data_IF_511356403161
#
_entry.id   IF_511356403161
#
_cell.length_a   1.000
_cell.length_b   1.000
_cell.length_c   1.000
_cell.angle_alpha   90.00
_cell.angle_beta   90.00
_cell.angle_gamma   90.00
#
_symmetry.space_group_name_H-M   'P 1'
#
loop_
_entity.id
_entity.type
_entity.pdbx_description
1 polymer ?
#
# COMPACT_ATOMS: atom_id res chain seq x y z
N UNK A 1 -28.59 29.04 13.73
CA UNK A 1 -29.77 27.46 13.88
C UNK A 1 -29.97 26.46 12.87
N UNK A 2 -30.66 26.56 11.52
CA UNK A 2 -30.56 25.60 10.51
C UNK A 2 -29.39 24.77 10.44
N UNK A 3 -28.36 25.57 10.10
CA UNK A 3 -26.89 25.31 9.58
C UNK A 3 -26.31 23.81 11.01
N UNK A 4 -26.82 24.33 12.45
CA UNK A 4 -26.29 22.98 13.68
C UNK A 4 -27.80 22.18 13.25
N UNK A 5 -28.90 22.58 12.92
CA UNK A 5 -29.68 21.46 12.73
C UNK A 5 -29.54 20.29 11.95
N UNK A 6 -28.64 21.07 10.26
CA UNK A 6 -28.48 20.37 9.63
C UNK A 6 -27.47 19.16 10.04
N UNK A 7 -26.47 19.90 10.59
CA UNK A 7 -25.31 18.97 10.96
C UNK A 7 -25.46 17.86 12.16
N UNK A 8 -26.37 18.49 13.10
CA UNK A 8 -26.98 17.10 13.60
C UNK A 8 -27.40 15.88 13.28
N UNK A 9 -28.46 16.37 11.58
CA UNK A 9 -29.22 15.49 11.15
C UNK A 9 -28.09 14.75 10.20
N UNK A 10 -26.93 15.47 9.72
CA UNK A 10 -26.18 14.17 9.28
C UNK A 10 -25.34 13.69 10.27
N UNK A 11 -24.84 13.97 11.37
CA UNK A 11 -24.13 13.33 11.96
C UNK A 11 -25.26 12.21 12.74
N UNK A 12 -26.44 12.50 13.22
CA UNK A 12 -27.12 11.44 13.38
C UNK A 12 -27.19 10.29 12.27
N UNK A 13 -27.64 10.43 11.13
CA UNK A 13 -27.72 9.50 10.16
C UNK A 13 -26.39 9.19 9.71
N UNK A 14 -25.19 9.94 9.55
CA UNK A 14 -23.98 8.88 9.86
C UNK A 14 -23.66 7.50 11.17
N UNK A 15 -24.47 8.07 12.09
CA UNK A 15 -24.15 7.03 13.18
C UNK A 15 -25.41 6.16 13.22
N UNK A 16 -26.41 6.58 12.09
CA UNK A 16 -27.58 5.42 12.38
C UNK A 16 -27.17 4.35 10.70
N UNK A 17 -26.47 4.93 9.92
CA UNK A 17 -25.64 4.05 8.82
C UNK A 17 -24.82 3.41 9.52
N UNK A 18 -23.99 3.69 10.47
CA UNK A 18 -22.61 2.49 11.17
C UNK A 18 -23.29 1.17 11.37
N UNK A 19 -24.66 1.43 11.94
CA UNK A 19 -26.01 0.05 12.55
C UNK A 19 -25.96 -0.86 11.24
N UNK A 20 -26.46 0.36 10.39
CA UNK A 20 -27.69 -0.37 9.04
C UNK A 20 -26.95 -0.53 7.64
N UNK A 21 -27.26 -1.72 7.27
CA UNK A 21 -26.67 -2.07 6.41
C UNK A 21 -25.71 -3.08 5.58
N UNK A 22 -25.13 -3.36 4.55
CA UNK A 22 -24.33 -4.54 4.27
C UNK A 22 -23.01 -4.64 4.77
N UNK A 23 -22.25 -5.48 5.29
CA UNK A 23 -21.18 -5.67 5.81
C UNK A 23 -20.15 -6.30 4.66
N UNK A 24 -18.87 -5.73 4.88
CA UNK A 24 -17.98 -5.78 3.61
C UNK A 24 -16.81 -6.99 4.68
N UNK A 25 -16.31 -7.61 3.75
CA UNK A 25 -14.87 -8.49 4.33
C UNK A 25 -13.93 -7.42 4.07
N UNK A 26 -13.15 -8.01 5.09
CA UNK A 26 -11.64 -6.78 4.71
C UNK A 26 -11.07 -6.49 3.32
N UNK A 27 -11.17 -7.69 2.67
CA UNK A 27 -10.61 -7.97 1.18
C UNK A 27 -11.13 -6.55 0.50
N UNK A 28 -12.70 -6.45 0.40
CA UNK A 28 -13.29 -6.24 -0.22
C UNK A 28 -13.46 -4.19 0.07
N UNK A 29 -13.63 -3.96 1.47
CA UNK A 29 -12.82 -2.72 2.48
C UNK A 29 -11.55 -2.19 1.76
N UNK A 30 -10.46 -2.97 1.67
CA UNK A 30 -9.21 -3.03 1.16
C UNK A 30 -9.00 -2.75 -0.53
N UNK A 31 -9.62 -3.26 -0.86
CA UNK A 31 -9.72 -3.21 -2.28
C UNK A 31 -10.58 -1.63 -2.77
N UNK A 32 -11.61 -1.16 -2.35
CA UNK A 32 -12.07 0.16 -2.28
C UNK A 32 -11.19 1.04 -1.92
N UNK A 33 -10.48 1.22 -0.70
CA UNK A 33 -9.34 2.02 -0.42
C UNK A 33 -8.30 1.95 -1.51
N UNK A 34 -7.75 1.00 -1.98
CA UNK A 34 -7.00 1.28 -2.96
C UNK A 34 -7.38 1.91 -4.22
N UNK A 35 -8.14 0.85 -4.66
CA UNK A 35 -8.95 2.14 -5.98
C UNK A 35 -9.09 3.38 -5.60
N UNK A 36 -9.77 3.71 -4.85
CA UNK A 36 -9.53 5.31 -4.41
C UNK A 36 -8.68 5.90 -4.13
N UNK A 37 -7.54 5.54 -4.07
CA UNK A 37 -6.34 5.63 -3.38
C UNK A 37 -5.47 6.13 -4.95
N UNK A 38 -5.60 5.34 -5.69
CA UNK A 38 -5.29 5.15 -7.49
C UNK A 38 -6.35 6.05 -8.21
N UNK A 39 -6.96 7.02 -7.53
CA UNK A 39 -8.05 7.34 -8.45
C UNK A 39 -7.58 8.73 -8.99
N UNK A 40 -7.88 9.18 -9.91
CA UNK A 40 -7.33 10.52 -10.41
C UNK A 40 -7.56 11.68 -9.63
N UNK A 41 -8.76 11.71 -9.54
CA UNK A 41 -9.62 12.66 -8.47
C UNK A 41 -10.11 11.84 -7.53
N UNK A 42 -9.90 11.82 -6.58
CA UNK A 42 -9.59 11.69 -4.66
C UNK A 42 -11.06 12.40 -4.32
N UNK A 43 -12.45 11.86 -4.39
CA UNK A 43 -13.62 12.59 -3.86
C UNK A 43 -13.79 11.72 -2.25
N UNK A 44 -14.16 13.62 -1.94
CA UNK A 44 -14.14 12.92 -0.29
C UNK A 44 -16.01 12.44 -0.33
N UNK A 45 -16.75 12.35 -0.58
CA UNK A 45 -17.87 11.09 -0.36
C UNK A 45 -17.77 9.91 -0.83
N UNK A 46 -16.71 9.71 -1.74
CA UNK A 46 -16.38 8.18 -1.74
C UNK A 46 -15.52 7.53 -0.51
N UNK A 47 -14.62 8.54 0.07
CA UNK A 47 -13.79 8.26 0.73
C UNK A 47 -14.68 8.69 2.26
N UNK A 48 -15.34 9.40 2.22
CA UNK A 48 -16.40 9.38 3.48
C UNK A 48 -17.50 7.91 3.46
N UNK A 49 -17.79 7.22 2.18
CA UNK A 49 -18.52 5.97 1.57
C UNK A 49 -17.81 4.96 2.34
N UNK A 50 -16.49 4.89 2.33
CA UNK A 50 -15.86 3.60 2.06
C UNK A 50 -15.23 3.38 4.17
N UNK A 51 -14.78 4.46 4.75
CA UNK A 51 -15.00 4.73 6.22
C UNK A 51 -16.46 4.46 7.13
N UNK A 52 -17.66 4.91 6.51
CA UNK A 52 -18.97 4.49 7.14
C UNK A 52 -19.08 3.25 7.01
N UNK A 53 -18.70 2.33 5.57
CA UNK A 53 -18.64 0.61 5.22
C UNK A 53 -17.85 0.08 6.33
N UNK A 54 -16.44 0.53 6.05
CA UNK A 54 -15.65 -0.33 6.70
C UNK A 54 -15.76 -0.04 8.55
N UNK A 55 -16.19 1.09 8.72
CA UNK A 55 -16.72 0.94 10.36
C UNK A 55 -17.37 0.13 10.61
N UNK A 56 -19.11 0.14 10.15
CA UNK A 56 -20.11 -0.45 9.93
C UNK A 56 -19.38 -2.02 9.98
N UNK A 57 -18.24 -2.94 9.16
CA UNK A 57 -18.08 -3.87 8.93
C UNK A 57 -17.15 -4.40 10.32
N UNK A 58 -17.22 -3.52 11.15
CA UNK A 58 -15.93 -3.93 12.27
C UNK A 58 -17.17 -4.57 13.30
N UNK A 59 -16.24 -5.25 14.25
CA UNK A 59 -16.71 -6.12 15.07
C UNK A 59 -16.07 -5.73 16.73
N UNK A 60 -16.97 -5.48 17.34
CA UNK A 60 -16.69 -4.89 18.70
C UNK A 60 -17.22 -5.91 19.98
N UNK A 61 -16.65 -5.89 21.48
CA UNK A 61 -17.24 -6.98 22.29
C UNK A 61 -18.25 -6.00 23.17
N UNK A 62 -18.34 -4.62 22.62
CA UNK A 62 -19.50 -3.83 23.71
C UNK A 62 -20.56 -4.04 23.26
N UNK A 63 -21.15 -4.60 21.96
CA UNK A 63 -22.29 -5.50 21.82
C UNK A 63 -22.36 -5.91 23.04
N UNK A 64 -21.47 -7.04 23.43
CA UNK A 64 -22.24 -7.58 24.80
C UNK A 64 -22.81 -6.76 26.00
N UNK A 65 -22.84 -5.16 25.97
CA UNK A 65 -23.51 -4.84 26.98
C UNK A 65 -24.90 -4.82 26.35
N UNK A 66 -25.30 -4.54 25.01
CA UNK A 66 -26.30 -4.35 24.39
C UNK A 66 -27.37 -5.62 25.15
N UNK A 67 -27.00 -6.70 25.40
CA UNK A 67 -28.11 -7.62 25.90
C UNK A 67 -28.01 -7.52 27.35
N UNK A 68 -27.61 -6.51 28.04
CA UNK A 68 -27.55 -6.11 29.55
C UNK A 68 -28.63 -5.31 29.81
N UNK A 69 -28.21 -4.33 28.74
CA UNK A 69 -29.57 -2.90 28.79
C UNK A 69 -30.62 -3.44 28.27
N UNK A 70 -30.79 -4.53 27.23
CA UNK A 70 -32.76 -5.01 27.29
C UNK A 70 -32.88 -6.17 28.54
N UNK A 71 -31.81 -7.15 28.91
CA UNK A 71 -32.25 -7.49 30.46
C UNK A 71 -33.34 -6.71 31.17
N UNK A 72 -31.93 -5.59 31.52
CA UNK A 72 -32.62 -4.18 32.38
C UNK A 72 -33.84 -3.71 32.33
N UNK A 73 -34.22 -3.44 31.01
CA UNK A 73 -35.42 -2.94 30.67
C UNK A 73 -36.82 -3.54 30.45
N UNK A 74 -36.21 -5.14 30.33
CA UNK A 74 -37.39 -6.18 30.96
C UNK A 74 -37.67 -6.20 32.14
N UNK A 75 -36.88 -6.44 32.61
CA UNK A 75 -36.78 -6.55 34.30
C UNK A 75 -37.61 -5.34 35.09
N UNK A 76 -37.32 -3.88 34.52
CA UNK A 76 -37.66 -3.03 34.99
C UNK A 76 -38.93 -2.51 34.64
N UNK A 77 -39.84 -3.15 33.30
CA UNK A 77 -41.26 -2.83 32.47
C UNK A 77 -41.80 -4.14 33.71
N UNK A 78 -41.35 -5.02 33.53
CA UNK A 78 -41.85 -6.17 34.45
C UNK A 78 -41.99 -5.85 36.06
N UNK A 79 -41.04 -5.23 36.69
CA UNK A 79 -41.44 -4.73 38.04
C UNK A 79 -42.47 -3.63 38.11
N UNK A 80 -42.20 -2.43 36.85
CA UNK A 80 -43.26 -1.58 37.49
C UNK A 80 -45.16 -1.91 36.82
N UNK A 81 -44.80 -2.94 35.92
CA UNK A 81 -46.17 -3.39 35.99
C UNK A 81 -46.44 -3.95 37.05
N UNK A 82 -46.12 -5.28 37.97
CA UNK A 82 -46.22 -5.74 38.93
C UNK A 82 -46.68 -4.64 40.28
N UNK A 83 -45.67 -3.64 40.12
CA UNK A 83 -45.92 -2.78 41.58
C UNK A 83 -46.72 -1.78 41.47
N UNK A 84 -47.22 -1.08 39.82
CA UNK A 84 -47.97 0.25 39.48
C UNK A 84 -46.88 1.40 40.39
N UNK A 85 -46.06 1.51 40.28
CA UNK A 85 -44.82 2.52 40.51
C UNK A 85 -45.65 3.37 39.89
N UNK A 86 -45.48 4.73 40.75
CA UNK A 86 -45.91 6.06 40.31
C UNK A 86 -45.29 6.76 39.20
N UNK A 87 -46.18 7.69 38.68
CA UNK A 87 -45.39 7.78 36.85
C UNK A 87 -44.43 8.74 36.86
N UNK A 88 -43.75 9.34 38.01
CA UNK A 88 -42.51 10.04 37.98
C UNK A 88 -41.45 8.84 37.86
N UNK A 89 -41.70 7.77 38.40
CA UNK A 89 -40.98 7.12 38.91
C UNK A 89 -39.97 6.16 37.62
N UNK A 90 -41.24 6.07 36.72
CA UNK A 90 -41.31 5.23 35.52
C UNK A 90 -40.82 5.89 34.53
N UNK A 91 -40.91 7.11 34.54
CA UNK A 91 -40.42 8.45 33.31
C UNK A 91 -38.68 8.44 33.74
N UNK A 92 -38.38 8.48 35.45
CA UNK A 92 -36.76 8.36 35.65
C UNK A 92 -35.93 7.71 34.73
N UNK A 93 -36.83 6.39 35.58
CA UNK A 93 -36.06 4.92 34.99
C UNK A 93 -35.98 4.62 32.96
N UNK A 94 -37.06 5.04 32.77
CA UNK A 94 -36.97 5.42 31.28
C UNK A 94 -35.74 6.19 31.04
N UNK A 95 -35.61 7.44 31.03
CA UNK A 95 -34.90 8.32 30.86
C UNK A 95 -33.28 8.08 31.40
N UNK A 96 -33.10 7.00 32.28
CA UNK A 96 -31.89 6.56 32.60
C UNK A 96 -31.46 5.14 31.81
N UNK A 97 -32.26 4.45 31.31
CA UNK A 97 -32.52 3.22 30.56
C UNK A 97 -31.81 4.21 28.98
N UNK A 98 -32.95 5.21 28.76
CA UNK A 98 -32.45 5.61 27.32
C UNK A 98 -31.14 6.14 27.22
N UNK A 99 -30.51 6.69 28.17
CA UNK A 99 -29.20 7.00 28.42
C UNK A 99 -28.21 6.31 28.40
N UNK A 100 -28.63 5.31 28.89
CA UNK A 100 -27.98 3.53 28.77
C UNK A 100 -27.34 3.47 27.13
N UNK A 101 -28.73 3.14 27.13
CA UNK A 101 -28.78 3.12 25.02
C UNK A 101 -27.70 4.16 24.25
N UNK A 102 -28.05 4.91 24.64
CA UNK A 102 -27.63 6.24 23.83
C UNK A 102 -25.93 6.07 24.08
N UNK A 103 -25.27 5.87 25.02
CA UNK A 103 -24.04 6.18 25.51
C UNK A 103 -23.89 4.78 25.14
N UNK A 104 -24.10 3.64 24.64
CA UNK A 104 -23.57 2.22 24.71
C UNK A 104 -23.51 2.36 23.22
N UNK A 105 -24.84 3.20 22.54
CA UNK A 105 -24.42 3.14 20.99
C UNK A 105 -23.36 3.74 20.46
N UNK A 106 -22.95 5.30 20.97
CA UNK A 106 -21.92 6.12 20.54
C UNK A 106 -20.72 5.34 21.35
N UNK A 107 -20.75 4.46 22.11
CA UNK A 107 -19.11 3.78 22.48
C UNK A 107 -19.17 2.74 21.37
N UNK A 108 -20.08 1.98 21.28
CA UNK A 108 -19.84 0.98 19.75
C UNK A 108 -19.27 1.68 18.47
N UNK A 109 -19.93 2.75 18.37
CA UNK A 109 -19.59 3.63 16.93
C UNK A 109 -18.14 3.89 17.06
N UNK A 110 -17.68 4.62 18.18
CA UNK A 110 -16.25 5.02 18.47
C UNK A 110 -15.24 4.05 18.30
N UNK A 111 -15.61 2.96 18.98
CA UNK A 111 -14.74 1.48 19.11
C UNK A 111 -14.50 0.79 17.64
N UNK A 112 -16.03 0.87 17.04
CA UNK A 112 -15.72 0.56 15.69
C UNK A 112 -14.93 1.29 14.36
N UNK A 113 -14.87 2.42 14.81
CA UNK A 113 -14.14 3.68 14.31
C UNK A 113 -12.59 3.34 14.46
N UNK A 114 -12.63 3.54 15.97
CA UNK A 114 -10.96 3.27 15.93
C UNK A 114 -9.83 1.60 15.69
N UNK A 115 -10.93 0.67 15.07
CA UNK A 115 -10.50 -0.53 15.09
C UNK A 115 -10.47 -0.34 13.14
N UNK A 116 -11.37 -0.17 12.49
CA UNK A 116 -11.37 0.64 11.34
C UNK A 116 -9.93 1.32 11.02
N UNK A 117 -9.58 2.49 12.01
CA UNK A 117 -9.06 3.35 11.80
C UNK A 117 -7.65 2.43 12.01
N UNK A 118 -6.98 2.07 13.06
CA UNK A 118 -6.51 1.42 13.36
C UNK A 118 -5.29 0.41 11.78
N UNK A 119 -6.49 -0.74 11.13
CA UNK A 119 -6.67 -1.16 10.35
C UNK A 119 -5.96 -0.79 9.09
N UNK A 120 -6.69 0.61 8.58
CA UNK A 120 -6.52 1.44 7.59
C UNK A 120 -5.16 2.25 7.74
N UNK A 121 -4.87 3.00 8.82
CA UNK A 121 -3.65 2.85 9.25
C UNK A 121 -2.33 2.11 8.64
N UNK A 122 -2.49 0.95 9.43
CA UNK A 122 -1.37 0.31 9.26
C UNK A 122 -1.30 -0.41 7.44
N UNK A 123 -2.37 -0.55 7.08
CA UNK A 123 -2.08 -0.74 5.54
C UNK A 123 -1.64 0.74 5.00
N UNK A 124 -1.51 1.79 5.39
CA UNK A 124 -1.41 2.66 5.11
C UNK A 124 0.57 3.02 5.21
N UNK A 125 0.66 2.28 6.51
CA UNK A 125 1.91 2.61 6.95
C UNK A 125 3.01 0.89 6.11
N UNK A 126 1.85 0.10 5.59
CA UNK A 126 2.39 -0.89 5.08
C UNK A 126 3.19 -0.59 3.54
N UNK A 127 2.69 0.53 2.86
CA UNK A 127 3.18 1.41 1.45
C UNK A 127 4.44 1.67 2.03
N UNK A 128 4.91 2.14 3.13
CA UNK A 128 6.63 2.41 3.23
C UNK A 128 7.55 1.50 3.39
N UNK A 129 7.06 0.37 3.11
CA UNK A 129 7.85 -0.89 2.56
C UNK A 129 8.61 -0.60 1.48
N UNK A 130 9.81 -0.98 1.16
CA UNK A 130 10.39 -0.73 -0.41
C UNK A 130 9.68 -1.59 -1.10
N UNK A 131 9.41 -3.04 -1.41
CA UNK A 131 8.84 -4.14 -1.31
C UNK A 131 8.01 -3.78 -2.34
N UNK A 132 6.63 -3.45 -1.25
CA UNK A 132 5.33 -2.95 -2.07
C UNK A 132 5.48 -1.41 -3.04
N UNK A 133 6.53 -0.60 -2.99
CA UNK A 133 6.63 -0.08 -4.37
C UNK A 133 7.13 -0.17 -5.15
N UNK A 134 8.31 -1.18 -5.05
CA UNK A 134 8.77 -2.27 -6.40
C UNK A 134 7.30 -2.74 -6.68
N UNK A 135 6.66 -3.85 -6.24
CA UNK A 135 5.39 -4.53 -6.87
C UNK A 135 4.18 -3.42 -7.15
N UNK A 136 4.21 -2.30 -6.81
CA UNK A 136 3.11 -1.22 -7.27
C UNK A 136 3.94 -0.80 -8.64
N UNK A 137 5.23 -0.39 -8.89
CA UNK A 137 5.70 0.07 -10.35
C UNK A 137 5.64 -0.97 -11.27
N UNK A 138 6.09 -2.18 -11.03
CA UNK A 138 6.32 -3.18 -11.74
C UNK A 138 5.12 -3.48 -12.39
N UNK A 139 4.18 -4.00 -11.54
CA UNK A 139 2.26 -4.09 -11.46
C UNK A 139 2.17 -2.88 -12.32
N UNK A 140 2.41 -1.77 -12.47
CA UNK A 140 2.00 -0.86 -13.59
C UNK A 140 2.31 -0.70 -14.63
N UNK A 141 2.77 -1.29 -14.59
CA UNK A 141 3.39 -1.80 -16.29
C UNK A 141 2.64 -2.95 -16.80
N UNK A 142 2.05 -2.51 -17.88
CA UNK A 142 1.24 -4.33 -18.58
C UNK A 142 2.49 -4.87 -19.09
N UNK A 143 2.34 -6.52 -18.36
CA UNK A 143 3.09 -6.59 -19.42
C UNK A 143 2.85 -7.06 -20.85
N UNK A 144 3.59 -7.15 -21.46
CA UNK A 144 3.65 -7.92 -22.69
C UNK A 144 4.43 -8.92 -23.03
N UNK A 145 3.61 -9.91 -23.48
CA UNK A 145 4.37 -11.24 -23.93
C UNK A 145 5.51 -10.73 -25.17
N UNK A 146 6.46 -11.68 -24.39
CA UNK A 146 7.87 -12.05 -25.46
C UNK A 146 8.33 -10.90 -26.36
N UNK A 147 10.00 -11.40 -26.15
CA UNK A 147 11.14 -11.52 -27.31
C UNK A 147 11.41 -9.92 -27.05
N UNK A 148 12.01 -9.23 -26.76
CA UNK A 148 13.22 -8.29 -26.81
C UNK A 148 14.49 -8.73 -27.22
N UNK A 149 14.51 -8.31 -29.03
CA UNK A 149 15.98 -8.65 -29.50
C UNK A 149 16.80 -7.73 -29.07
N UNK A 150 17.73 -7.53 -28.84
CA UNK A 150 18.66 -7.19 -28.05
C UNK A 150 19.91 -6.86 -29.31
N UNK A 151 20.31 -6.19 -29.81
CA UNK A 151 21.30 -6.20 -30.75
C UNK A 151 22.70 -6.49 -30.06
N UNK A 152 23.40 -7.57 -30.33
CA UNK A 152 24.81 -7.83 -29.84
C UNK A 152 25.96 -7.07 -29.57
N UNK A 153 26.16 -6.53 -29.08
CA UNK A 153 27.98 -6.14 -29.25
C UNK A 153 29.02 -7.00 -29.74
N UNK A 154 29.02 -6.96 -30.77
CA UNK A 154 30.16 -7.81 -31.55
C UNK A 154 31.38 -8.34 -31.26
N UNK A 155 31.63 -7.38 -30.26
CA UNK A 155 32.99 -7.54 -29.18
C UNK A 155 32.71 -8.31 -27.54
N UNK A 156 33.50 -9.84 -28.05
CA UNK A 156 34.03 -10.21 -26.08
C UNK A 156 34.43 -9.15 -25.93
N UNK A 157 34.33 -8.59 -25.07
CA UNK A 157 34.66 -7.73 -24.19
C UNK A 157 35.62 -8.99 -22.78
N UNK A 158 36.93 -8.68 -22.56
CA UNK A 158 37.63 -9.05 -21.66
C UNK A 158 37.67 -8.23 -20.29
N UNK A 159 36.74 -7.78 -20.02
CA UNK A 159 36.84 -6.94 -18.56
C UNK A 159 35.78 -7.77 -17.38
N UNK A 160 36.05 -7.26 -16.41
CA UNK A 160 34.87 -7.43 -15.32
C UNK A 160 33.75 -6.91 -15.34
N UNK A 161 32.11 -7.60 -14.62
CA UNK A 161 31.39 -6.58 -14.64
C UNK A 161 31.18 -5.41 -13.75
N UNK A 162 32.52 -5.37 -12.96
CA UNK A 162 32.72 -4.34 -11.96
C UNK A 162 33.09 -2.25 -12.89
N UNK A 163 34.05 -3.26 -14.12
CA UNK A 163 34.72 -2.01 -14.82
C UNK A 163 33.26 -1.73 -16.12
N UNK A 164 31.84 -1.93 -15.98
CA UNK A 164 31.06 -2.03 -16.93
C UNK A 164 30.70 -0.76 -15.77
N UNK A 165 30.33 0.19 -16.64
CA UNK A 165 29.11 1.35 -16.15
C UNK A 165 28.26 1.95 -16.70
N UNK A 166 26.74 1.69 -16.86
CA UNK A 166 25.68 1.65 -16.94
C UNK A 166 24.93 3.40 -16.47
N UNK A 167 25.09 4.55 -17.28
CA UNK A 167 24.85 5.55 -16.96
C UNK A 167 23.64 6.04 -17.08
N UNK A 168 22.69 6.43 -16.62
CA UNK A 168 21.31 6.84 -16.92
C UNK A 168 21.20 8.29 -16.90
N UNK A 169 21.53 8.92 -18.60
CA UNK A 169 21.30 10.30 -19.27
C UNK A 169 19.61 10.84 -18.68
N UNK A 170 19.49 12.06 -18.39
CA UNK A 170 18.22 12.42 -18.23
C UNK A 170 18.01 12.89 -19.68
N UNK A 171 16.53 12.72 -20.03
CA UNK A 171 15.89 12.72 -21.29
C UNK A 171 15.15 13.89 -21.57
N UNK A 172 15.21 14.92 -21.85
CA UNK A 172 14.67 16.22 -21.71
C UNK A 172 12.77 16.04 -21.91
N UNK A 173 12.37 14.78 -22.72
CA UNK A 173 10.91 14.89 -23.08
C UNK A 173 10.21 13.57 -22.53
N UNK A 174 10.87 12.92 -21.93
CA UNK A 174 10.49 11.80 -21.07
C UNK A 174 11.65 11.08 -19.88
N UNK A 175 11.25 11.76 -19.08
CA UNK A 175 11.92 10.90 -17.37
C UNK A 175 11.67 10.32 -17.08
N UNK A 176 10.97 8.94 -17.59
CA UNK A 176 10.55 7.38 -17.71
C UNK A 176 11.64 6.50 -18.23
N UNK A 177 11.81 7.48 -19.95
CA UNK A 177 13.20 6.86 -20.50
C UNK A 177 14.24 7.71 -20.43
N UNK A 178 15.09 7.44 -19.60
CA UNK A 178 16.34 8.29 -19.42
C UNK A 178 17.45 7.70 -20.78
N UNK A 179 18.07 8.22 -21.39
CA UNK A 179 18.97 7.70 -22.15
C UNK A 179 19.97 6.92 -21.24
N UNK A 180 21.04 6.09 -21.92
CA UNK A 180 21.97 5.36 -21.79
C UNK A 180 23.19 6.13 -22.34
N UNK A 181 24.31 5.70 -21.39
CA UNK A 181 25.48 5.34 -21.60
C UNK A 181 26.38 4.29 -20.91
N UNK A 182 27.37 4.11 -22.10
CA UNK A 182 28.30 2.63 -21.53
C UNK A 182 29.58 2.52 -21.02
N UNK A 183 29.94 3.19 -20.29
CA UNK A 183 31.28 2.99 -19.93
C UNK A 183 31.96 1.67 -19.47
N UNK A 184 33.28 1.12 -20.29
CA UNK A 184 34.18 -0.55 -20.61
C UNK A 184 35.50 0.45 -19.96
N UNK A 185 35.69 0.07 -18.83
CA UNK A 185 37.24 0.72 -18.08
C UNK A 185 37.33 2.64 -18.45
N UNK A 186 38.32 2.58 -19.85
CA UNK A 186 38.18 4.23 -20.01
C UNK A 186 37.62 4.22 -21.42
N UNK A 187 36.90 3.31 -21.73
CA UNK A 187 35.89 3.52 -23.29
C UNK A 187 34.95 4.23 -22.77
N UNK A 188 34.29 5.12 -23.89
CA UNK A 188 33.09 5.66 -23.45
C UNK A 188 32.07 5.27 -24.88
N UNK A 189 30.78 4.28 -24.74
CA UNK A 189 29.63 4.56 -25.74
C UNK A 189 29.16 5.85 -26.37
N UNK A 190 28.71 5.62 -27.56
CA UNK A 190 27.56 6.87 -27.55
C UNK A 190 26.37 6.71 -26.99
N UNK A 191 25.47 8.15 -27.38
CA UNK A 191 24.17 7.68 -26.26
C UNK A 191 23.28 7.13 -26.81
N UNK A 192 23.52 5.98 -26.38
CA UNK A 192 22.35 4.62 -26.51
C UNK A 192 20.64 5.02 -26.31
N UNK A 193 19.63 4.46 -26.83
CA UNK A 193 18.28 4.20 -26.55
C UNK A 193 17.95 3.21 -25.69
N UNK A 194 17.19 3.06 -24.56
CA UNK A 194 17.34 2.29 -23.80
C UNK A 194 16.64 0.73 -24.68
N UNK A 195 16.15 0.52 -26.11
CA UNK A 195 15.80 -0.37 -26.48
C UNK A 195 16.84 -1.13 -27.13
N UNK A 196 18.40 -0.90 -26.81
CA UNK A 196 19.43 -1.17 -27.32
C UNK A 196 19.61 -2.18 -26.36
N UNK A 197 19.05 -1.99 -25.20
CA UNK A 197 19.50 -3.14 -24.00
C UNK A 197 18.40 -3.73 -23.58
N UNK A 198 16.97 -3.81 -24.26
CA UNK A 198 15.63 -4.40 -24.06
C UNK A 198 15.01 -3.95 -22.87
N UNK A 199 15.08 -2.80 -23.20
CA UNK A 199 14.84 -2.29 -21.50
C UNK A 199 13.43 -1.27 -21.86
N UNK A 200 12.40 -1.38 -23.04
CA UNK A 200 11.62 -0.46 -23.54
C UNK A 200 10.58 -1.78 -23.88
N UNK A 201 9.40 -1.49 -23.71
CA UNK A 201 8.15 -2.57 -24.23
C UNK A 201 8.46 -2.78 -25.88
N UNK A 202 8.58 -3.71 -26.38
CA UNK A 202 8.05 -4.54 -27.67
C UNK A 202 7.10 -3.89 -28.15
N UNK A 203 5.92 -3.40 -27.76
CA UNK A 203 4.73 -3.03 -28.31
C UNK A 203 4.69 -1.68 -28.21
N UNK A 204 5.49 -0.73 -27.71
CA UNK A 204 6.01 0.60 -27.97
C UNK A 204 6.67 1.05 -26.73
N UNK A 205 7.90 1.33 -27.90
CA UNK A 205 9.06 1.39 -27.89
C UNK A 205 9.44 3.27 -27.11
N UNK A 206 8.54 3.74 -26.68
CA UNK A 206 7.91 4.56 -26.03
C UNK A 206 7.59 4.99 -24.65
N UNK A 207 7.62 3.16 -23.93
CA UNK A 207 7.41 2.84 -22.64
C UNK A 207 8.45 1.84 -22.13
N UNK A 208 8.83 2.20 -21.16
CA UNK A 208 10.16 1.92 -20.09
C UNK A 208 9.32 0.08 -19.72
N UNK A 209 9.93 -1.07 -19.82
CA UNK A 209 9.32 -2.53 -19.26
C UNK A 209 9.83 -2.68 -18.09
N UNK A 210 9.61 -3.77 -17.47
CA UNK A 210 9.82 -4.24 -16.26
C UNK A 210 11.49 -4.22 -15.64
N UNK A 211 12.37 -4.33 -16.80
CA UNK A 211 13.81 -4.84 -16.57
C UNK A 211 14.37 -3.72 -16.03
N UNK A 212 13.86 -2.79 -16.93
CA UNK A 212 14.50 -1.27 -16.57
C UNK A 212 14.21 -0.77 -15.39
N UNK A 213 12.70 -0.69 -14.26
CA UNK A 213 12.59 -0.26 -13.18
C UNK A 213 13.29 -1.00 -12.36
N UNK A 214 14.03 -2.94 -12.51
CA UNK A 214 14.87 -3.03 -11.79
C UNK A 214 16.50 -2.07 -12.34
N UNK A 215 17.11 -1.82 -13.09
CA UNK A 215 17.94 -1.30 -13.45
C UNK A 215 18.26 -0.10 -12.94
N UNK A 216 17.08 1.02 -12.67
CA UNK A 216 17.19 2.13 -12.10
C UNK A 216 17.28 1.70 -10.33
N UNK A 217 16.46 1.00 -9.36
CA UNK A 217 16.61 0.56 -8.61
C UNK A 217 18.02 0.00 -8.54
N UNK A 218 18.71 -0.92 -9.32
CA UNK A 218 20.44 -1.36 -8.77
C UNK A 218 20.73 -0.06 -9.18
N UNK A 219 20.85 1.39 -10.02
CA UNK A 219 21.67 2.36 -10.18
C UNK A 219 20.89 3.41 -8.31
N UNK A 220 20.04 2.84 -7.96
CA UNK A 220 19.48 3.83 -6.73
C UNK A 220 20.54 3.29 -5.39
N UNK A 221 20.51 1.81 -5.26
CA UNK A 221 20.89 1.28 -4.14
C UNK A 221 22.16 0.08 -3.98
N UNK A 222 22.25 -0.30 -5.68
CA UNK A 222 23.47 -1.13 -6.04
C UNK A 222 22.89 -2.81 -5.31
N UNK A 223 22.03 -2.72 -4.21
CA UNK A 223 21.19 -3.73 -4.36
C UNK A 223 19.75 -3.73 -3.65
N UNK A 224 18.87 -4.72 -3.77
CA UNK A 224 17.98 -4.94 -2.96
C UNK A 224 17.36 -6.05 -2.36
N UNK A 225 16.58 -6.13 -0.80
CA UNK A 225 15.84 -7.35 -1.09
C UNK A 225 14.27 -6.91 -1.11
N UNK A 226 13.85 -8.21 -1.49
CA UNK A 226 12.38 -8.40 -1.77
C UNK A 226 11.55 -9.04 -0.48
N UNK A 227 10.72 -8.13 -0.03
CA UNK A 227 9.83 -9.09 0.91
C UNK A 227 8.17 -8.76 0.73
N UNK A 228 7.79 -10.13 0.06
CA UNK A 228 6.76 -10.32 -0.52
C UNK A 228 6.01 -11.67 -0.58
N UNK A 229 5.14 -11.72 -1.30
CA UNK A 229 4.04 -13.31 -1.37
C UNK A 229 5.17 -14.16 -2.15
N UNK A 230 4.97 -15.52 -1.90
CA UNK A 230 5.48 -16.41 -2.37
C UNK A 230 5.60 -15.95 -4.09
N UNK A 231 4.32 -15.99 -4.51
CA UNK A 231 4.04 -15.61 -5.98
C UNK A 231 4.87 -14.22 -6.76
N UNK A 232 4.90 -13.47 -5.78
CA UNK A 232 5.74 -11.90 -6.05
C UNK A 232 6.59 -12.22 -6.17
N UNK A 233 7.68 -13.23 -5.10
CA UNK A 233 8.94 -13.34 -4.65
C UNK A 233 9.53 -14.37 -6.34
N UNK A 234 8.80 -15.21 -6.66
CA UNK A 234 8.95 -15.87 -7.99
C UNK A 234 9.25 -15.30 -9.12
N UNK A 235 8.11 -13.89 -9.00
CA UNK A 235 7.82 -12.93 -10.20
C UNK A 235 9.18 -12.15 -10.25
N UNK A 236 9.37 -11.69 -9.35
CA UNK A 236 11.05 -10.82 -9.11
C UNK A 236 11.95 -11.78 -9.50
N UNK A 237 12.24 -12.94 -9.02
CA UNK A 237 13.29 -13.69 -9.27
C UNK A 237 13.48 -13.80 -10.78
N UNK A 238 12.29 -13.92 -11.33
CA UNK A 238 12.24 -14.44 -12.86
C UNK A 238 12.60 -13.29 -13.65
N UNK A 239 12.00 -11.74 -13.15
CA UNK A 239 12.65 -10.79 -13.86
C UNK A 239 14.21 -10.06 -13.58
N UNK A 240 14.74 -10.45 -12.35
CA UNK A 240 15.91 -10.54 -12.15
C UNK A 240 16.68 -11.35 -12.98
N UNK A 241 16.30 -12.17 -13.06
CA UNK A 241 16.68 -13.34 -14.41
C UNK A 241 16.75 -13.05 -15.71
N UNK A 242 15.85 -12.81 -15.89
CA UNK A 242 15.71 -11.83 -17.25
C UNK A 242 16.50 -10.90 -17.13
N UNK A 243 16.65 -10.00 -16.75
CA UNK A 243 17.72 -8.48 -16.79
C UNK A 243 19.37 -9.14 -16.73
N UNK A 244 19.42 -10.01 -16.18
CA UNK A 244 20.96 -10.47 -15.99
C UNK A 244 21.02 -11.45 -16.80
N UNK A 245 20.41 -12.08 -17.30
CA UNK A 245 20.40 -12.51 -19.08
C UNK A 245 20.52 -11.11 -20.02
N UNK A 246 20.03 -10.76 -19.98
CA UNK A 246 20.08 -9.27 -20.92
C UNK A 246 21.23 -8.50 -20.95
N UNK A 247 21.87 -8.26 -19.87
CA UNK A 247 23.24 -7.60 -19.71
C UNK A 247 24.55 -8.88 -19.63
N UNK A 248 24.38 -10.33 -19.85
CA UNK A 248 25.16 -11.12 -20.56
C UNK A 248 25.14 -11.17 -22.12
N UNK A 249 23.66 -11.47 -22.64
CA UNK A 249 23.79 -10.86 -24.04
C UNK A 249 24.54 -9.97 -24.50
N UNK A 250 24.15 -8.28 -23.69
CA UNK A 250 24.86 -7.45 -24.53
C UNK A 250 26.66 -7.38 -24.19
N UNK A 251 27.23 -7.43 -23.00
CA UNK A 251 28.14 -7.40 -22.71
C UNK A 251 29.17 -8.78 -22.89
N UNK A 252 28.37 -10.00 -23.32
CA UNK A 252 28.96 -11.04 -23.41
C UNK A 252 28.98 -11.59 -21.89
N UNK A 253 29.08 -13.35 -21.86
CA UNK A 253 29.27 -14.33 -20.87
C UNK A 253 30.72 -14.02 -20.24
N UNK A 254 30.45 -14.24 -18.86
CA UNK A 254 32.13 -13.93 -17.97
C UNK A 254 31.81 -15.11 -16.77
N UNK A 255 32.69 -15.07 -16.11
CA UNK A 255 32.47 -16.31 -14.53
C UNK A 255 31.45 -16.53 -13.99
N UNK A 256 30.90 -15.25 -13.72
CA UNK A 256 30.02 -14.98 -12.67
C UNK A 256 28.78 -14.39 -13.14
N UNK A 257 27.40 -14.69 -12.93
CA UNK A 257 26.54 -13.52 -13.36
C UNK A 257 26.59 -12.18 -12.80
N UNK A 258 26.15 -11.03 -13.67
CA UNK A 258 25.97 -9.51 -13.52
C UNK A 258 25.70 -9.54 -12.25
N UNK A 259 24.51 -10.25 -11.83
CA UNK A 259 23.08 -9.81 -10.83
C UNK A 259 23.55 -11.10 -10.35
N UNK A 260 23.40 -11.48 -8.88
CA UNK A 260 23.79 -12.54 -8.06
C UNK A 260 22.82 -12.46 -6.90
N UNK A 261 21.95 -13.32 -6.33
CA UNK A 261 21.51 -13.40 -4.91
C UNK A 261 22.66 -13.99 -3.68
N UNK A 262 22.61 -12.85 -2.88
CA UNK A 262 23.22 -13.43 -1.38
C UNK A 262 22.63 -14.83 -0.79
N UNK A 263 23.36 -15.78 -0.27
CA UNK A 263 22.80 -17.23 0.10
C UNK A 263 22.70 -16.63 1.58
N UNK A 264 22.87 -15.88 2.09
CA UNK A 264 22.90 -15.91 4.05
C UNK A 264 22.08 -14.56 3.81
N UNK A 265 21.84 -13.46 2.86
CA UNK A 265 21.02 -12.62 3.32
C UNK A 265 19.35 -12.67 2.44
N UNK A 266 19.43 -13.41 1.26
CA UNK A 266 18.52 -13.06 0.54
C UNK A 266 18.20 -11.86 -0.47
N UNK A 267 19.39 -11.01 -0.55
CA UNK A 267 19.80 -9.61 -0.53
C UNK A 267 20.18 -10.13 -2.37
N UNK A 268 19.37 -9.02 -3.64
CA UNK A 268 20.41 -9.00 -4.87
C UNK A 268 21.22 -8.32 -5.28
N UNK A 269 22.23 -8.66 -5.69
CA UNK A 269 23.46 -7.46 -5.79
C UNK A 269 23.97 -7.66 -7.19
N UNK A 270 23.37 -6.28 -7.81
CA UNK A 270 24.39 -6.18 -9.08
C UNK A 270 25.68 -5.78 -8.71
N UNK A 271 26.86 -6.35 -10.09
CA UNK A 271 28.31 -5.76 -9.89
C UNK A 271 28.46 -5.06 -10.77
N UNK A 272 27.41 -4.51 -12.02
CA UNK A 272 27.51 -3.65 -12.66
C UNK A 272 27.10 -2.46 -12.32
N UNK A 273 28.20 -1.67 -12.04
CA UNK A 273 27.62 -0.07 -11.57
C UNK A 273 27.05 0.55 -12.38
N UNK A 274 25.84 1.00 -11.65
CA UNK A 274 24.62 1.71 -12.74
C UNK A 274 24.60 3.53 -12.30
N UNK A 275 25.22 4.29 -12.53
CA UNK A 275 25.34 5.53 -12.32
C UNK A 275 24.06 6.56 -12.70
N UNK A 276 23.02 6.45 -11.72
CA UNK A 276 21.21 7.24 -12.30
C UNK A 276 21.45 8.58 -11.77
N UNK A 277 21.88 9.60 -13.09
CA UNK A 277 22.01 10.95 -12.97
C UNK A 277 20.57 11.47 -13.13
N UNK A 278 19.66 10.69 -13.38
CA UNK A 278 18.21 11.59 -13.19
C UNK A 278 17.63 11.32 -12.17
N UNK A 279 18.18 10.29 -11.11
CA UNK A 279 17.62 10.36 -9.82
C UNK A 279 15.51 10.09 -9.60
N UNK A 280 15.31 9.17 -10.86
CA UNK A 280 14.23 8.96 -11.12
C UNK A 280 13.70 8.36 -10.37
N UNK A 281 14.06 7.15 -9.32
CA UNK A 281 14.21 6.50 -8.15
C UNK A 281 13.80 7.30 -7.10
N UNK A 282 14.63 7.73 -7.01
CA UNK A 282 13.86 8.65 -5.49
C UNK A 282 13.08 9.17 -5.88
N UNK A 283 12.98 10.25 -6.54
CA UNK A 283 11.77 10.71 -6.86
C UNK A 283 10.03 10.48 -6.52
N UNK A 284 10.38 8.94 -7.25
CA UNK A 284 8.97 8.14 -7.09
C UNK A 284 8.73 8.06 -5.27
N UNK A 285 9.85 7.41 -4.82
CA UNK A 285 9.97 7.51 -2.99
C UNK A 285 9.51 8.62 -2.48
N UNK A 286 10.19 9.74 -3.10
CA UNK A 286 9.86 10.96 -2.29
C UNK A 286 8.26 11.34 -2.75
N UNK A 287 7.62 11.52 -3.84
CA UNK A 287 6.43 10.97 -3.84
C UNK A 287 5.24 10.60 -3.43
N UNK A 288 5.84 9.39 -3.23
CA UNK A 288 5.15 7.88 -2.85
C UNK A 288 5.03 8.55 -0.88
N UNK A 289 6.16 8.86 -0.18
CA UNK A 289 6.29 9.33 1.13
C UNK A 289 5.33 10.36 1.63
N UNK A 290 4.96 11.65 0.52
CA UNK A 290 4.23 12.70 0.59
C UNK A 290 3.00 12.25 0.16
N UNK A 291 2.29 11.61 -0.47
CA UNK A 291 1.03 10.70 -0.35
C UNK A 291 0.83 10.07 0.90
N UNK A 292 1.81 9.33 1.43
CA UNK A 292 1.51 8.54 2.32
C UNK A 292 1.07 9.34 3.76
N UNK A 293 2.04 10.13 3.59
CA UNK A 293 1.52 11.64 5.18
C UNK A 293 0.34 11.94 4.69
N UNK A 294 0.20 12.56 3.16
CA UNK A 294 -1.44 13.39 3.37
C UNK A 294 -2.43 12.12 3.64
N UNK A 295 -2.35 10.44 3.09
CA UNK A 295 -2.87 9.43 4.17
C UNK A 295 -3.45 9.24 5.29
N UNK A 296 -2.18 9.52 6.20
CA UNK A 296 -2.38 9.36 7.34
C UNK A 296 -2.91 10.68 8.11
N UNK A 297 -2.82 12.04 7.29
CA UNK A 297 -3.32 12.81 8.04
C UNK A 297 -4.80 13.19 7.98
N UNK A 298 -4.84 12.69 6.29
CA UNK A 298 -6.29 12.53 6.20
C UNK A 298 -7.80 11.57 6.44
N UNK A 299 -6.76 10.55 6.85
CA UNK A 299 -7.55 9.08 7.12
C UNK A 299 -7.47 9.29 8.47
N UNK A 300 -6.52 9.22 9.18
CA UNK A 300 -6.32 9.48 10.84
C UNK A 300 -6.72 10.40 11.56
N UNK A 301 -7.88 10.34 12.50
CA UNK A 301 -8.13 11.76 12.93
C UNK A 301 -7.18 11.29 14.22
N UNK A 302 -6.61 12.52 14.23
CA UNK A 302 -5.09 12.92 15.10
C UNK A 302 -5.94 13.44 16.79
N UNK A 303 -6.41 12.16 17.50
CA UNK A 303 -6.36 12.42 18.60
C UNK A 303 -6.01 11.14 19.73
N UNK A 304 -4.61 11.32 19.87
CA UNK A 304 -4.23 10.69 20.95
C UNK A 304 -3.53 9.09 20.75
N UNK A 305 -4.40 8.68 19.95
CA UNK A 305 -4.34 6.89 19.90
C UNK A 305 -2.47 6.44 19.13
N UNK A 306 -1.94 6.99 18.63
CA UNK A 306 0.12 6.82 17.95
C UNK A 306 0.33 5.62 19.27
N UNK A 307 0.16 6.58 20.61
CA UNK A 307 1.04 5.79 21.78
C UNK A 307 0.09 3.77 21.95
N UNK A 308 -0.90 3.70 21.94
CA UNK A 308 -1.62 2.89 21.50
C UNK A 308 -1.93 1.75 20.82
N UNK A 309 -0.83 2.12 19.38
CA UNK A 309 -0.89 1.05 18.38
C UNK A 309 0.49 0.31 18.91
N UNK A 310 1.32 0.47 19.74
CA UNK A 310 2.91 0.04 19.54
C UNK A 310 3.45 -0.69 20.44
N UNK A 311 1.82 -1.45 20.87
CA UNK A 311 2.48 -2.71 22.03
C UNK A 311 2.17 -4.43 21.64
N UNK A 312 0.49 -4.07 21.00
CA UNK A 312 -0.03 -5.08 20.78
C UNK A 312 0.22 -6.12 19.38
N UNK A 313 -0.03 -5.36 18.09
CA UNK A 313 -0.04 -5.74 16.72
C UNK A 313 1.19 -6.25 16.70
N UNK A 314 2.26 -6.01 16.89
CA UNK A 314 3.53 -7.28 16.51
C UNK A 314 3.81 -7.97 16.54
N UNK A 315 2.92 -8.77 17.49
CA UNK A 315 2.38 -10.09 17.56
C UNK A 315 1.35 -10.78 16.93
N UNK A 316 0.68 -9.79 16.10
CA UNK A 316 -0.46 -10.37 15.22
C UNK A 316 0.13 -10.25 13.53
N UNK A 317 1.12 -9.66 13.27
CA UNK A 317 1.75 -9.86 12.01
C UNK A 317 2.72 -10.86 12.08
N UNK A 318 2.31 -11.90 12.89
CA UNK A 318 3.02 -13.61 12.99
C UNK A 318 2.09 -14.88 12.66
N UNK A 319 0.90 -14.01 12.48
CA UNK A 319 -0.36 -15.31 12.46
C UNK A 319 -1.01 -14.47 10.77
N UNK A 320 -0.44 -15.81 10.34
CA UNK A 320 -1.03 -15.39 9.02
C UNK A 320 -2.82 -15.62 8.30
N UNK A 321 -2.39 -14.63 7.12
CA UNK A 321 -3.27 -14.83 6.05
C UNK A 321 -4.01 -16.14 5.79
N UNK A 322 -4.47 -16.85 6.78
CA UNK A 322 -5.81 -17.82 6.72
C UNK A 322 -6.76 -17.41 7.25
N UNK A 323 -8.19 -16.89 6.94
CA UNK A 323 -8.96 -17.76 6.78
C UNK A 323 -10.05 -16.93 6.18
#
# INVERSE_FOLDING_TARGET
MLVFIKNNIEKSRNLISLFYGPRYKRKDILNRFHNWRKSKVRSDSEKNSIIIEGTRSQYTEQFKNWKWIIIQTVLWLAISIKYDFHHIINLMAFFTILNQFIQNILSIAQEKRQIFNSFITQEILAMHSFSNLLWEEISAVKNDDDNIVTEKLEKSIEFEWTDITIELLPNEYNNQLPFLRVHIGNEKSNILNPSSLGLVKSSDHKEQNELFILLKIFGQYGHFIFDGHNTQKRSIDELVRKLSQNLIFYFGEKDLDPIQQDNDTGRWECFINVDDKTNCWHKIEQKRNQDIALLLESWVPLKEEIEKIDKREESYRMKGYEW
#
